data_IF_279900395544
#
_entry.id   IF_279900395544
#
_cell.length_a   1.000
_cell.length_b   1.000
_cell.length_c   1.000
_cell.angle_alpha   90.00
_cell.angle_beta   90.00
_cell.angle_gamma   90.00
#
_symmetry.space_group_name_H-M   'P 1'
#
loop_
_entity.id
_entity.type
_entity.pdbx_description
1 polymer ?
#
# COMPACT_ATOMS: atom_id res chain seq x y z
N UNK A 1 -5.36 57.39 34.51
CA UNK A 1 -5.64 56.32 33.39
C UNK A 1 -4.76 55.49 32.57
N UNK A 2 -3.18 56.15 32.74
CA UNK A 2 -1.97 55.41 31.90
C UNK A 2 -1.72 54.60 32.77
N UNK A 3 -1.56 54.11 34.00
CA UNK A 3 -1.04 53.16 34.86
C UNK A 3 -1.79 51.70 34.22
N UNK A 4 -3.39 51.60 34.28
CA UNK A 4 -4.13 50.33 34.11
C UNK A 4 -3.84 50.19 32.33
N UNK A 5 -3.63 50.77 31.40
CA UNK A 5 -3.21 50.48 29.79
C UNK A 5 -1.82 49.89 30.30
N UNK A 6 -0.56 50.15 30.74
CA UNK A 6 -0.05 49.51 31.06
C UNK A 6 0.31 48.19 32.08
N UNK A 7 -0.51 47.96 32.63
CA UNK A 7 -1.02 47.03 33.12
C UNK A 7 -1.54 45.80 32.18
N UNK A 8 -2.13 46.18 31.30
CA UNK A 8 -3.06 45.36 30.94
C UNK A 8 -1.91 44.82 29.64
N UNK A 9 -1.23 45.76 28.77
CA UNK A 9 -0.24 45.54 28.11
C UNK A 9 1.11 44.34 28.64
N UNK A 10 1.36 44.66 30.25
CA UNK A 10 2.03 43.50 30.46
C UNK A 10 1.62 42.15 30.60
N UNK A 11 0.25 42.10 31.23
CA UNK A 11 -0.58 41.12 31.04
C UNK A 11 -0.32 40.22 29.48
N UNK A 12 -0.74 40.86 28.83
CA UNK A 12 -0.60 40.77 27.15
C UNK A 12 0.27 40.47 26.74
N UNK A 13 2.01 40.64 26.82
CA UNK A 13 2.86 40.62 26.58
C UNK A 13 3.52 39.05 27.28
N UNK A 14 2.85 38.89 28.63
CA UNK A 14 3.47 37.68 29.48
C UNK A 14 2.37 36.46 28.70
N UNK A 15 1.13 36.59 28.23
CA UNK A 15 0.58 35.74 27.83
C UNK A 15 0.92 34.95 26.38
N UNK A 16 1.34 36.49 25.28
CA UNK A 16 2.12 36.32 24.09
C UNK A 16 3.43 35.00 24.41
N UNK A 17 4.04 35.23 25.34
CA UNK A 17 5.62 34.08 25.45
C UNK A 17 5.02 33.05 26.19
N UNK A 18 3.92 33.15 27.07
CA UNK A 18 3.02 31.69 27.12
C UNK A 18 3.18 30.70 25.88
N UNK A 19 1.81 31.67 24.93
CA UNK A 19 1.64 31.12 24.04
C UNK A 19 3.11 30.52 23.23
N UNK A 20 3.78 30.98 22.85
CA UNK A 20 4.53 31.06 21.91
C UNK A 20 5.99 30.33 22.19
N UNK A 21 6.04 30.07 23.66
CA UNK A 21 6.44 28.75 24.93
C UNK A 21 6.18 27.50 24.61
N UNK A 22 4.46 27.21 24.46
CA UNK A 22 3.85 26.46 23.94
C UNK A 22 4.27 25.54 22.49
N UNK A 23 3.97 26.58 21.27
CA UNK A 23 3.82 26.52 20.01
C UNK A 23 5.60 26.03 19.56
N UNK A 24 6.35 26.51 20.42
CA UNK A 24 7.63 26.00 20.15
C UNK A 24 7.86 24.75 20.64
N UNK A 25 7.72 24.40 21.60
CA UNK A 25 7.35 22.98 21.82
C UNK A 25 6.88 21.77 21.32
N UNK A 26 5.44 22.55 21.29
CA UNK A 26 5.04 21.40 19.87
C UNK A 26 5.13 21.33 18.74
N UNK A 27 6.19 22.56 17.98
CA UNK A 27 7.31 21.98 16.80
C UNK A 27 8.18 21.25 17.26
N UNK A 28 9.06 21.08 18.61
CA UNK A 28 9.84 20.50 18.81
C UNK A 28 9.33 18.64 18.98
N UNK A 29 7.82 18.66 19.42
CA UNK A 29 7.39 17.28 19.44
C UNK A 29 7.21 16.82 17.94
N UNK A 30 6.87 17.51 17.41
CA UNK A 30 5.95 17.06 15.80
C UNK A 30 7.56 16.55 15.00
N UNK A 31 8.44 17.44 15.10
CA UNK A 31 9.82 17.23 14.24
C UNK A 31 10.66 16.00 14.79
N UNK A 32 9.97 15.65 16.34
CA UNK A 32 10.48 14.52 16.46
C UNK A 32 9.98 13.55 16.62
N UNK A 33 9.02 13.29 16.34
CA UNK A 33 7.73 12.27 15.54
C UNK A 33 8.17 12.42 14.45
N UNK A 34 8.47 12.86 13.54
CA UNK A 34 8.59 12.97 12.18
C UNK A 34 9.97 12.11 11.69
N UNK A 35 10.91 12.84 12.27
CA UNK A 35 11.93 12.14 12.68
C UNK A 35 12.13 10.33 13.23
N UNK A 36 11.11 9.90 14.15
CA UNK A 36 10.71 9.09 14.27
C UNK A 36 10.22 7.65 13.35
N UNK A 37 8.96 8.63 12.76
CA UNK A 37 8.57 7.56 11.35
C UNK A 37 9.75 8.06 10.21
N UNK A 38 10.23 8.40 10.19
CA UNK A 38 11.86 8.35 9.29
C UNK A 38 12.60 7.51 9.76
N UNK A 39 12.88 7.27 10.97
CA UNK A 39 14.03 6.04 10.94
C UNK A 39 12.97 4.77 10.96
N UNK A 40 11.65 4.83 11.26
CA UNK A 40 11.04 3.61 11.27
C UNK A 40 10.47 3.02 9.55
N UNK A 41 10.36 4.08 8.86
CA UNK A 41 9.97 3.48 7.37
C UNK A 41 11.61 3.51 6.70
N UNK A 42 13.24 3.87 7.15
CA UNK A 42 13.77 3.19 6.61
C UNK A 42 14.25 1.63 6.87
N UNK A 43 13.94 1.81 8.68
CA UNK A 43 14.09 -0.15 8.62
C UNK A 43 13.18 -0.86 8.44
N UNK A 44 11.98 -0.33 7.84
CA UNK A 44 11.24 -1.61 6.79
C UNK A 44 11.48 -1.75 5.80
N UNK A 45 11.87 -0.38 5.10
CA UNK A 45 12.72 -0.82 3.91
C UNK A 45 14.09 -1.40 3.48
N UNK A 46 14.76 -1.76 4.36
CA UNK A 46 16.14 -2.28 5.04
C UNK A 46 15.81 -4.06 5.01
N UNK A 47 14.74 -4.23 5.63
CA UNK A 47 14.48 -5.59 5.78
C UNK A 47 13.83 -6.00 4.69
N UNK A 48 12.97 -4.88 3.88
CA UNK A 48 12.75 -5.70 2.61
C UNK A 48 13.49 -5.58 1.75
N UNK A 49 14.51 -4.89 1.53
CA UNK A 49 15.54 -5.32 0.58
C UNK A 49 16.74 -6.66 0.85
N UNK A 50 16.84 -7.58 2.11
CA UNK A 50 17.31 -8.34 2.87
C UNK A 50 16.55 -9.84 1.95
N UNK A 51 15.12 -9.38 2.50
CA UNK A 51 14.39 -10.43 1.74
C UNK A 51 14.15 -11.13 0.32
N UNK A 52 14.91 -9.98 -0.64
CA UNK A 52 15.37 -10.31 -2.48
C UNK A 52 16.02 -10.90 -2.62
N UNK A 53 17.63 -11.10 -1.45
CA UNK A 53 19.00 -11.45 -2.16
C UNK A 53 19.22 -12.75 -1.38
N UNK A 54 18.10 -13.19 -0.37
CA UNK A 54 17.89 -14.50 -0.46
C UNK A 54 17.50 -15.84 -1.15
N UNK A 55 17.10 -15.22 -2.62
CA UNK A 55 16.62 -16.40 -3.79
C UNK A 55 17.66 -16.37 -4.94
N UNK A 56 18.94 -16.93 -4.55
CA UNK A 56 19.63 -17.03 -5.96
C UNK A 56 18.75 -18.76 -6.17
N UNK A 57 18.31 -18.54 -7.65
CA UNK A 57 17.73 -19.56 -8.09
C UNK A 57 19.39 -20.41 -8.32
N UNK A 58 19.03 -21.75 -7.77
CA UNK A 58 19.99 -22.78 -7.94
C UNK A 58 19.69 -23.41 -8.66
N UNK A 59 20.47 -23.83 -10.22
CA UNK A 59 20.21 -24.28 -11.40
C UNK A 59 20.17 -25.83 -10.87
N UNK A 60 18.81 -26.17 -10.93
CA UNK A 60 18.26 -27.80 -11.18
C UNK A 60 19.35 -28.63 -11.68
N UNK A 61 19.95 -29.98 -11.31
CA UNK A 61 20.48 -30.48 -11.94
C UNK A 61 19.70 -31.37 -13.02
N UNK A 62 18.50 -31.04 -13.58
CA UNK A 62 17.52 -32.23 -14.12
C UNK A 62 17.22 -31.96 -15.68
N UNK A 63 17.98 -30.85 -16.45
CA UNK A 63 17.72 -30.69 -17.74
C UNK A 63 18.48 -31.58 -18.54
N UNK A 64 18.16 -32.65 -18.38
CA UNK A 64 18.77 -33.76 -19.36
C UNK A 64 17.41 -33.49 -20.42
N UNK A 65 18.11 -33.00 -21.90
CA UNK A 65 16.90 -32.65 -22.70
C UNK A 65 15.97 -33.68 -23.34
N UNK A 66 14.99 -34.28 -23.18
CA UNK A 66 14.11 -34.92 -23.29
C UNK A 66 14.09 -35.70 -24.66
N UNK A 67 14.34 -36.80 -24.36
CA UNK A 67 14.22 -37.65 -26.13
C UNK A 67 12.77 -37.37 -26.59
N UNK A 68 12.55 -36.46 -27.40
CA UNK A 68 11.29 -36.70 -28.55
C UNK A 68 10.70 -37.80 -28.35
N UNK A 69 9.56 -39.05 -28.30
CA UNK A 69 8.79 -39.50 -28.64
C UNK A 69 8.42 -39.35 -30.25
N UNK A 70 8.72 -40.88 -30.62
CA UNK A 70 8.22 -40.54 -32.11
C UNK A 70 6.50 -40.17 -32.28
N UNK A 71 5.96 -39.44 -33.17
CA UNK A 71 5.29 -38.73 -33.70
C UNK A 71 3.91 -39.89 -33.74
N UNK A 72 3.36 -40.47 -32.89
CA UNK A 72 2.14 -41.65 -32.94
C UNK A 72 1.54 -41.14 -31.77
N UNK A 73 0.02 -41.24 -32.54
CA UNK A 73 -0.85 -41.42 -31.36
C UNK A 73 -2.02 -40.39 -30.53
N UNK A 74 -2.15 -39.57 -31.59
CA UNK A 74 -3.73 -38.56 -30.92
C UNK A 74 -4.70 -39.45 -30.64
N UNK A 75 -4.60 -39.85 -29.57
CA UNK A 75 -5.57 -40.93 -28.92
C UNK A 75 -6.27 -40.54 -27.31
N UNK A 76 -5.20 -40.30 -26.59
CA UNK A 76 -5.38 -40.36 -25.16
C UNK A 76 -5.47 -38.98 -24.50
N UNK A 77 -6.21 -38.09 -24.00
CA UNK A 77 -6.22 -37.38 -23.43
C UNK A 77 -6.39 -37.64 -22.22
N UNK A 78 -5.39 -38.35 -21.13
CA UNK A 78 -5.22 -37.85 -19.98
C UNK A 78 -6.19 -37.06 -19.40
N UNK A 79 -6.93 -37.58 -18.12
CA UNK A 79 -7.15 -36.59 -17.52
C UNK A 79 -6.11 -36.27 -17.29
N UNK A 80 -5.95 -34.57 -16.56
CA UNK A 80 -4.96 -34.25 -15.47
C UNK A 80 -4.98 -34.26 -14.33
N UNK A 81 -4.70 -35.29 -13.75
CA UNK A 81 -4.98 -35.07 -12.26
C UNK A 81 -4.67 -34.26 -11.46
N UNK A 82 -5.87 -33.22 -10.72
CA UNK A 82 -6.27 -32.30 -10.24
C UNK A 82 -5.48 -32.12 -9.06
N UNK A 83 -4.49 -30.84 -8.88
CA UNK A 83 -3.49 -30.61 -7.97
C UNK A 83 -4.61 -30.25 -7.22
N UNK A 84 -4.64 -31.26 -5.92
CA UNK A 84 -4.89 -31.08 -4.94
C UNK A 84 -4.24 -30.30 -3.83
N UNK A 85 -3.21 -29.04 -4.85
CA UNK A 85 -2.59 -27.91 -4.20
C UNK A 85 -3.56 -27.15 -3.59
N UNK A 86 -3.87 -26.88 -2.69
CA UNK A 86 -4.45 -25.58 -1.96
C UNK A 86 -3.99 -23.98 -3.03
N UNK A 87 -4.60 -23.57 -3.65
CA UNK A 87 -4.44 -22.52 -4.13
C UNK A 87 -4.20 -21.30 -3.58
N UNK A 88 -3.40 -20.52 -3.76
CA UNK A 88 -2.76 -19.81 -2.73
C UNK A 88 -3.63 -18.26 -2.31
N UNK A 89 -5.20 -18.29 -2.39
CA UNK A 89 -5.69 -17.16 -2.02
C UNK A 89 -5.30 -17.06 -0.48
N UNK A 90 -5.14 -15.51 -1.06
CA UNK A 90 -4.90 -14.74 0.49
C UNK A 90 -6.25 -14.19 1.04
N UNK A 91 -6.79 -14.32 2.38
CA UNK A 91 -7.87 -13.39 2.19
C UNK A 91 -7.64 -12.17 2.49
N UNK A 92 -9.01 -11.19 1.93
CA UNK A 92 -8.57 -9.69 1.86
C UNK A 92 -9.06 -9.33 3.27
N UNK A 93 -8.41 -8.75 3.79
CA UNK A 93 -8.24 -7.73 4.90
C UNK A 93 -9.44 -6.51 5.04
N UNK A 94 -10.31 -7.00 6.31
CA UNK A 94 -11.45 -6.20 6.40
C UNK A 94 -10.90 -4.51 6.17
N UNK A 95 -11.32 -3.70 5.74
CA UNK A 95 -11.27 -2.64 5.75
C UNK A 95 -12.20 -1.03 6.85
N UNK A 96 -12.03 -1.32 7.93
CA UNK A 96 -13.28 -0.25 8.73
C UNK A 96 -13.01 1.00 8.61
N UNK A 97 -12.11 1.72 7.61
CA UNK A 97 -11.91 3.52 7.14
C UNK A 97 -12.51 3.60 6.19
N UNK A 98 -13.76 4.19 6.07
CA UNK A 98 -14.04 4.76 4.39
C UNK A 98 -12.95 5.61 3.52
N UNK A 99 -13.23 4.82 2.61
CA UNK A 99 -11.99 5.29 1.48
C UNK A 99 -10.59 5.21 1.52
N UNK A 100 -10.18 4.19 2.77
CA UNK A 100 -9.27 4.14 3.07
C UNK A 100 -7.98 3.02 1.55
N UNK A 101 -9.11 2.22 1.31
CA UNK A 101 -8.40 1.53 0.29
C UNK A 101 -9.68 1.06 -0.87
N UNK A 102 -9.97 1.55 -2.19
CA UNK A 102 -10.27 1.73 -3.51
C UNK A 102 -10.12 0.50 -4.46
N UNK A 103 -10.26 -0.21 -4.72
CA UNK A 103 -10.10 -1.05 -5.97
C UNK A 103 -10.92 -0.39 -7.66
N UNK A 104 -9.76 -0.51 -7.85
CA UNK A 104 -10.03 0.08 -9.40
C UNK A 104 -10.32 -0.68 -10.34
N UNK A 105 -11.06 -0.83 -11.69
CA UNK A 105 -10.98 -2.09 -12.65
C UNK A 105 -11.90 -1.52 -13.71
N UNK A 106 -11.26 -1.98 -14.71
CA UNK A 106 -12.12 -1.21 -16.06
C UNK A 106 -12.50 -2.74 -16.60
N UNK A 107 -13.91 -2.55 -17.01
CA UNK A 107 -14.74 -3.62 -17.79
C UNK A 107 -14.88 -3.08 -19.00
N UNK A 108 -14.61 -3.88 -20.14
CA UNK A 108 -14.91 -3.69 -21.48
C UNK A 108 -13.68 -4.38 -22.57
N UNK A 109 -13.98 -4.17 -23.40
CA UNK A 109 -14.82 -3.80 -24.49
C UNK A 109 -16.11 -3.78 -25.15
N UNK A 110 -16.79 -2.41 -24.04
CA UNK A 110 -18.85 -2.85 -24.59
C UNK A 110 -18.66 -2.34 -25.82
N UNK A 111 -20.18 -2.79 -26.44
CA UNK A 111 -20.91 -1.85 -27.51
C UNK A 111 -20.71 -0.27 -27.35
N UNK A 112 -20.41 0.30 -28.54
CA UNK A 112 -20.00 1.89 -28.62
C UNK A 112 -21.28 2.33 -28.29
N UNK A 113 -20.94 3.25 -27.48
CA UNK A 113 -21.85 4.06 -26.56
C UNK A 113 -22.22 5.38 -27.71
N UNK A 114 -23.34 5.98 -27.60
CA UNK A 114 -23.78 7.34 -28.35
C UNK A 114 -22.86 8.11 -28.20
N UNK A 115 -21.76 8.28 -27.00
CA UNK A 115 -20.61 8.68 -27.44
C UNK A 115 -19.16 8.29 -27.74
N UNK A 116 -19.12 7.49 -28.25
CA UNK A 116 -18.24 6.46 -28.54
C UNK A 116 -16.81 6.52 -26.73
N UNK A 117 -17.84 6.02 -26.09
CA UNK A 117 -17.11 5.47 -25.32
C UNK A 117 -17.45 3.35 -24.91
N UNK A 118 -16.41 2.84 -24.43
CA UNK A 118 -16.33 1.36 -24.47
C UNK A 118 -16.09 0.78 -23.68
N UNK A 119 -15.87 1.78 -22.61
CA UNK A 119 -15.17 1.12 -21.55
C UNK A 119 -15.89 1.92 -20.28
N UNK A 120 -16.16 1.44 -19.08
CA UNK A 120 -16.36 1.51 -17.95
C UNK A 120 -15.41 1.34 -16.37
N UNK A 121 -15.29 2.94 -15.79
CA UNK A 121 -14.45 2.67 -14.97
C UNK A 121 -14.81 2.35 -13.66
N UNK A 122 -14.78 1.17 -13.12
CA UNK A 122 -15.30 1.10 -11.70
C UNK A 122 -14.61 1.29 -10.45
N UNK A 123 -14.82 2.07 -9.17
CA UNK A 123 -14.36 2.14 -8.07
C UNK A 123 -15.30 1.42 -7.01
N UNK A 124 -14.22 1.15 -6.29
CA UNK A 124 -15.37 0.18 -4.46
C UNK A 124 -14.27 0.74 -3.84
N UNK A 125 -15.42 0.95 -3.05
CA UNK A 125 -14.41 1.13 -1.76
C UNK A 125 -14.49 0.46 -1.01
N UNK A 126 -13.45 -0.51 -0.44
CA UNK A 126 -13.11 -1.74 0.46
C UNK A 126 -14.27 -1.43 1.83
N UNK A 127 -14.80 -0.25 2.16
CA UNK A 127 -15.16 -0.61 3.86
C UNK A 127 -16.81 -0.73 3.44
N UNK A 128 -17.01 -0.14 2.32
CA UNK A 128 -18.75 0.24 2.72
C UNK A 128 -19.45 -0.47 1.49
N UNK A 129 -18.92 -1.61 0.75
CA UNK A 129 -18.90 -2.70 -0.44
C UNK A 129 -20.76 -2.54 -0.24
#
# INVERSE_FOLDING_TARGET
MESKVQADLDIQEKKLRAEESKLSRARELAEAEEKKLKAQTAALKAQKLLDVTAGTPTPHPNYAKPKLPPLTEFSQVRPRARSDRPMPFQPVTLVEIPFQRVIIDIVGPLPVSQNRYEYILTLVDLSTR
#
